data_IF_599594554249
#
_entry.id   IF_599594554249
#
_cell.length_a   1.000
_cell.length_b   1.000
_cell.length_c   1.000
_cell.angle_alpha   90.00
_cell.angle_beta   90.00
_cell.angle_gamma   90.00
#
_symmetry.space_group_name_H-M   'P 1'
#
loop_
_entity.id
_entity.type
_entity.pdbx_description
1 polymer ?
#
# COMPACT_ATOMS: atom_id res chain seq x y z
N UNK A 1 -3.76 -11.45 -28.96
CA UNK A 1 -2.75 -11.54 -27.92
C UNK A 1 -3.56 -12.40 -26.99
N UNK A 2 -2.64 -13.32 -26.73
CA UNK A 2 -3.05 -14.97 -25.98
C UNK A 2 -3.13 -14.33 -24.47
N UNK A 3 -5.05 -15.05 -24.36
CA UNK A 3 -5.82 -14.44 -23.31
C UNK A 3 -4.93 -15.05 -21.98
N UNK A 4 -4.16 -14.03 -21.06
CA UNK A 4 -4.00 -14.52 -19.73
C UNK A 4 -4.83 -15.24 -18.88
N UNK A 5 -4.37 -16.55 -18.47
CA UNK A 5 -5.57 -16.94 -17.54
C UNK A 5 -5.63 -16.20 -16.44
N UNK A 6 -6.82 -15.97 -16.16
CA UNK A 6 -7.06 -15.25 -14.49
C UNK A 6 -6.01 -14.80 -13.08
N UNK A 7 -5.78 -16.27 -13.06
CA UNK A 7 -4.92 -16.46 -11.93
C UNK A 7 -3.15 -15.65 -11.94
N UNK A 8 -2.60 -16.03 -13.37
CA UNK A 8 -1.60 -15.37 -14.34
C UNK A 8 -1.24 -13.78 -14.04
N UNK A 9 -2.86 -13.12 -14.52
CA UNK A 9 -3.14 -11.85 -14.15
C UNK A 9 -3.32 -11.53 -12.88
N UNK A 10 -3.63 -12.27 -12.15
CA UNK A 10 -3.11 -12.05 -10.81
C UNK A 10 -1.42 -11.71 -10.09
N UNK A 11 -1.13 -12.67 -10.51
CA UNK A 11 0.37 -12.93 -9.96
C UNK A 11 1.14 -12.09 -11.23
N UNK A 12 0.99 -11.30 -12.10
CA UNK A 12 1.78 -10.90 -12.69
C UNK A 12 1.38 -8.97 -11.79
N UNK A 13 -0.26 -9.18 -11.47
CA UNK A 13 -0.39 -8.01 -11.17
C UNK A 13 0.40 -7.44 -9.70
N UNK A 14 0.14 -8.93 -8.97
CA UNK A 14 0.91 -9.01 -7.63
C UNK A 14 2.57 -8.55 -7.88
N UNK A 15 3.20 -9.23 -8.89
CA UNK A 15 5.08 -9.02 -9.21
C UNK A 15 5.23 -7.62 -9.24
N UNK A 16 4.15 -7.08 -10.20
CA UNK A 16 4.48 -5.53 -10.91
C UNK A 16 4.04 -4.47 -9.83
N UNK A 17 3.09 -5.07 -8.82
CA UNK A 17 2.38 -3.86 -7.64
C UNK A 17 4.22 -3.75 -6.46
N UNK A 18 4.63 -5.01 -6.25
CA UNK A 18 5.45 -5.28 -5.48
C UNK A 18 6.87 -4.42 -6.03
N UNK A 19 6.83 -4.89 -7.28
CA UNK A 19 8.06 -4.01 -7.86
C UNK A 19 7.93 -2.59 -7.78
N UNK A 20 7.10 -2.16 -8.27
CA UNK A 20 6.29 -0.77 -8.76
C UNK A 20 6.77 -0.31 -6.92
N UNK A 21 6.37 -0.79 -5.95
CA UNK A 21 6.23 -0.30 -4.45
C UNK A 21 7.61 -0.56 -4.09
N UNK A 22 8.70 -1.26 -4.41
CA UNK A 22 9.91 -1.71 -3.97
C UNK A 22 10.73 -0.23 -4.83
N UNK A 23 10.38 -0.09 -5.80
CA UNK A 23 10.79 1.32 -6.89
C UNK A 23 10.70 2.48 -6.19
N UNK A 24 9.29 2.45 -6.01
CA UNK A 24 8.87 3.69 -5.23
C UNK A 24 9.66 3.97 -4.54
N UNK A 25 9.50 3.12 -3.19
CA UNK A 25 10.58 3.34 -2.13
C UNK A 25 12.25 3.78 -2.23
N UNK A 26 12.82 3.07 -3.43
CA UNK A 26 14.18 3.44 -3.26
C UNK A 26 14.29 4.55 -4.49
N UNK A 27 13.51 5.08 -5.01
CA UNK A 27 13.08 6.64 -5.74
C UNK A 27 12.93 7.36 -4.40
N UNK A 28 12.16 7.03 -3.66
CA UNK A 28 11.82 8.36 -2.40
C UNK A 28 12.97 8.34 -1.73
N UNK A 29 13.21 7.33 -0.99
CA UNK A 29 15.15 7.51 -0.63
C UNK A 29 15.98 8.42 -1.38
N UNK A 30 16.09 8.22 -2.52
CA UNK A 30 17.25 8.87 -3.13
C UNK A 30 16.63 10.50 -3.92
N UNK A 31 15.98 10.29 -3.67
CA UNK A 31 15.49 11.48 -4.80
C UNK A 31 14.03 12.30 -4.44
N UNK A 32 13.70 11.88 -3.47
CA UNK A 32 12.81 13.03 -2.70
C UNK A 32 13.48 14.08 -1.69
N UNK A 33 13.05 15.20 -1.18
CA UNK A 33 13.42 16.10 -0.23
C UNK A 33 13.45 15.47 1.07
N UNK A 34 14.18 15.66 1.91
CA UNK A 34 13.82 15.15 3.23
C UNK A 34 12.74 15.25 3.86
N UNK A 35 11.91 16.59 3.68
CA UNK A 35 10.57 17.44 4.04
C UNK A 35 9.24 16.88 3.63
N UNK A 36 9.86 15.97 2.58
CA UNK A 36 8.76 15.07 1.91
C UNK A 36 8.31 13.75 2.37
N UNK A 37 9.41 13.18 3.00
CA UNK A 37 9.90 12.01 3.51
C UNK A 37 9.43 11.77 5.01
N UNK A 38 9.27 13.36 5.57
CA UNK A 38 8.73 13.42 6.82
C UNK A 38 7.45 12.79 7.47
N UNK A 39 7.48 11.65 8.07
CA UNK A 39 5.59 11.42 9.06
C UNK A 39 5.70 13.09 9.37
N UNK A 40 4.24 13.47 9.42
CA UNK A 40 3.70 14.55 9.70
C UNK A 40 2.97 14.04 11.47
N UNK A 41 3.24 14.34 12.07
CA UNK A 41 2.78 14.28 13.71
C UNK A 41 1.38 15.03 13.57
N UNK A 42 0.28 14.57 13.74
CA UNK A 42 -1.10 14.66 14.38
C UNK A 42 -1.58 14.44 15.43
N UNK A 43 -2.66 14.90 16.29
CA UNK A 43 -3.25 14.24 17.39
C UNK A 43 -4.10 12.55 16.99
N UNK A 44 -3.94 12.26 15.84
CA UNK A 44 -4.58 10.95 15.56
C UNK A 44 -3.15 9.99 15.36
N UNK A 45 -2.08 10.34 15.33
CA UNK A 45 -0.55 9.94 15.54
C UNK A 45 0.45 10.34 14.50
N UNK A 46 1.18 9.40 13.61
CA UNK A 46 1.63 9.94 12.61
C UNK A 46 1.47 9.51 11.05
N UNK A 47 1.12 10.35 10.56
CA UNK A 47 0.86 9.89 9.09
C UNK A 47 1.82 10.75 8.07
N UNK A 48 1.59 9.58 6.92
CA UNK A 48 2.59 9.64 5.89
C UNK A 48 1.80 9.67 4.38
N UNK A 49 1.54 11.03 4.30
CA UNK A 49 0.70 11.63 3.17
C UNK A 49 1.09 10.64 2.03
N UNK A 50 2.52 11.06 1.11
CA UNK A 50 3.29 10.52 0.43
C UNK A 50 3.14 8.83 0.05
N UNK A 51 3.75 8.82 1.36
CA UNK A 51 2.98 6.68 1.24
C UNK A 51 1.65 6.46 0.86
N UNK A 52 1.09 7.10 1.35
CA UNK A 52 -0.53 6.97 1.00
C UNK A 52 -0.92 7.23 -0.20
N UNK A 53 -0.09 7.83 -1.06
CA UNK A 53 -0.48 8.48 -2.78
C UNK A 53 0.20 7.79 -3.52
N UNK A 54 1.45 6.99 -3.22
CA UNK A 54 2.23 6.17 -3.53
C UNK A 54 1.63 4.82 -3.64
N UNK A 55 1.37 4.38 -2.49
CA UNK A 55 0.34 2.99 -2.25
C UNK A 55 -0.91 3.29 -2.98
N UNK A 56 -1.37 4.40 -3.16
CA UNK A 56 -2.90 4.53 -4.59
C UNK A 56 -2.54 3.69 -5.88
N UNK A 57 -1.09 4.81 -6.24
CA UNK A 57 -0.74 4.67 -7.58
C UNK A 57 -0.03 2.98 -7.74
N UNK A 58 0.22 2.64 -6.93
CA UNK A 58 0.88 1.18 -7.10
C UNK A 58 -0.66 0.07 -7.41
N UNK A 59 -1.25 0.42 -6.31
CA UNK A 59 -2.24 -0.32 -6.45
C UNK A 59 -2.96 -0.10 -7.84
N UNK A 60 -3.57 0.94 -8.21
CA UNK A 60 -4.33 1.33 -9.73
C UNK A 60 -3.21 0.41 -10.12
N UNK A 61 -1.92 0.42 -10.41
CA UNK A 61 -1.02 -0.30 -11.82
C UNK A 61 -1.77 -1.94 -11.40
N UNK A 62 -1.80 -2.89 -10.24
CA UNK A 62 -2.76 -3.69 -9.94
C UNK A 62 -4.30 -3.66 -10.53
N UNK A 63 -4.77 -2.81 -10.11
CA UNK A 63 -6.42 -2.71 -10.30
C UNK A 63 -6.10 -2.30 -12.53
N UNK A 64 -5.40 -1.73 -12.71
CA UNK A 64 -5.86 -1.84 -14.21
C UNK A 64 -5.18 -3.69 -14.83
N UNK A 65 -4.30 -4.21 -14.14
CA UNK A 65 -3.59 -5.25 -15.13
C UNK A 65 -4.57 -6.42 -14.12
N UNK A 66 -5.10 -6.54 -13.21
CA UNK A 66 -5.97 -7.56 -12.86
C UNK A 66 -7.81 -7.49 -12.63
N UNK A 67 -8.00 -5.87 -12.64
CA UNK A 67 -9.53 -5.40 -12.42
C UNK A 67 -9.99 -5.72 -11.15
N UNK A 68 -11.53 -5.41 -10.94
CA UNK A 68 -11.66 -5.73 -9.95
C UNK A 68 -11.32 -6.34 -8.41
N UNK A 69 -10.94 -7.62 -9.22
CA UNK A 69 -10.70 -9.16 -8.31
C UNK A 69 -9.34 -8.67 -7.43
N UNK A 70 -8.74 -7.91 -7.96
CA UNK A 70 -7.25 -7.32 -7.35
C UNK A 70 -7.30 -6.23 -5.70
N UNK A 71 -8.46 -5.94 -5.89
CA UNK A 71 -8.65 -5.20 -4.62
C UNK A 71 -9.23 -6.21 -3.74
N UNK A 72 -9.09 -7.52 -3.19
CA UNK A 72 -8.74 -8.43 -2.22
C UNK A 72 -7.06 -8.60 -2.03
N UNK A 73 -6.77 -8.51 -3.07
CA UNK A 73 -5.15 -8.90 -3.13
C UNK A 73 -4.34 -7.64 -2.78
N UNK A 74 -4.81 -6.39 -3.25
CA UNK A 74 -4.39 -4.79 -2.56
C UNK A 74 -4.77 -4.63 -0.83
N UNK A 75 -5.83 -5.12 -0.35
CA UNK A 75 -5.94 -4.70 0.86
C UNK A 75 -5.30 -6.18 1.74
N UNK A 76 -5.28 -7.17 0.90
CA UNK A 76 -4.41 -8.41 1.63
C UNK A 76 -2.89 -8.14 2.27
N UNK A 77 -2.18 -7.43 0.95
CA UNK A 77 -1.03 -6.70 0.70
C UNK A 77 -0.54 -5.38 1.65
N UNK A 78 -1.32 -4.82 2.12
CA UNK A 78 -1.30 -3.66 2.30
C UNK A 78 -1.83 -3.94 3.82
N UNK A 79 -2.59 -5.00 4.65
CA UNK A 79 -2.90 -5.46 5.78
C UNK A 79 -1.51 -6.36 6.07
N UNK A 80 -0.81 -7.05 5.20
CA UNK A 80 0.59 -7.81 5.89
C UNK A 80 1.24 -7.10 5.92
N UNK A 81 1.38 -6.03 5.10
CA UNK A 81 2.69 -5.14 5.39
C UNK A 81 2.18 -4.18 6.43
N UNK A 82 1.34 -3.97 6.87
CA UNK A 82 1.39 -3.44 8.73
C UNK A 82 1.77 -4.29 9.80
N UNK A 83 0.91 -5.61 9.38
CA UNK A 83 1.39 -6.93 10.64
C UNK A 83 3.16 -6.65 10.81
N UNK A 84 3.42 -6.69 9.55
CA UNK A 84 5.23 -7.28 9.64
C UNK A 84 5.49 -6.00 10.41
N UNK A 85 5.11 -4.56 9.68
CA UNK A 85 5.29 -3.35 10.47
C UNK A 85 5.32 -3.31 12.10
N UNK A 86 4.33 -3.63 12.40
CA UNK A 86 3.88 -3.91 13.84
C UNK A 86 4.82 -4.62 14.38
N UNK A 87 5.33 -6.18 13.52
CA UNK A 87 5.99 -6.47 14.01
C UNK A 87 7.50 -6.31 14.27
N UNK A 88 8.10 -5.34 13.36
CA UNK A 88 8.96 -4.45 13.16
C UNK A 88 9.38 -4.13 14.73
N UNK A 89 8.35 -2.97 14.55
CA UNK A 89 8.13 -1.78 15.67
C UNK A 89 8.06 -2.56 17.17
N UNK A 90 7.97 -3.41 17.63
CA UNK A 90 7.26 -4.18 18.67
C UNK A 90 8.95 -4.96 18.48
N UNK A 91 9.41 -5.93 17.56
CA UNK A 91 11.25 -6.06 18.26
C UNK A 91 12.30 -5.00 18.70
N UNK A 92 11.73 -3.85 17.63
CA UNK A 92 12.57 -2.61 18.40
C UNK A 92 12.19 -1.96 19.70
N UNK A 93 11.12 -1.99 19.51
CA UNK A 93 10.30 -1.27 21.00
C UNK A 93 10.77 -1.89 22.32
N UNK A 94 10.55 -3.71 22.31
CA UNK A 94 10.84 -4.59 23.25
C UNK A 94 12.19 -4.48 24.29
N UNK A 95 13.32 -4.48 23.14
CA UNK A 95 14.75 -4.30 24.32
C UNK A 95 14.97 -2.79 25.16
N UNK A 96 13.96 -1.75 24.58
CA UNK A 96 13.91 -0.73 24.94
C UNK A 96 13.63 -0.30 26.23
N UNK A 97 12.96 -0.73 27.33
CA UNK A 97 11.79 -0.63 28.14
C UNK A 97 11.72 -1.89 29.24
N UNK A 98 11.73 -1.30 30.38
CA UNK A 98 11.63 -1.96 31.54
C UNK A 98 10.12 -1.21 32.00
N UNK A 99 8.83 -2.21 31.67
CA UNK A 99 7.55 -2.08 32.57
C UNK A 99 6.26 -1.12 31.81
N UNK A 100 6.44 -0.87 30.35
CA UNK A 100 5.44 -0.30 29.89
C UNK A 100 4.60 -1.33 29.03
N UNK A 101 3.83 -0.48 28.36
CA UNK A 101 2.48 -1.81 27.60
C UNK A 101 2.66 -0.72 26.31
N UNK A 102 4.11 -1.03 25.38
CA UNK A 102 4.47 -0.07 24.47
C UNK A 102 4.33 -0.69 22.80
N UNK A 103 3.70 -1.63 23.03
CA UNK A 103 2.23 -2.41 21.68
C UNK A 103 1.56 -1.69 21.74
N UNK A 104 0.87 -1.30 22.56
CA UNK A 104 -0.33 -0.48 22.58
C UNK A 104 -0.51 0.92 22.22
N UNK A 105 1.06 1.44 22.54
CA UNK A 105 0.86 3.16 22.22
C UNK A 105 1.36 2.76 20.28
N UNK A 106 2.14 2.04 20.05
CA UNK A 106 2.79 1.98 18.68
C UNK A 106 1.34 1.92 18.33
N UNK A 107 0.63 0.85 18.46
CA UNK A 107 -0.56 0.63 17.71
C UNK A 107 -1.32 2.05 17.68
N UNK A 108 -1.40 2.79 18.66
CA UNK A 108 -2.63 3.68 18.41
C UNK A 108 -1.91 4.96 17.77
N UNK A 109 -0.43 4.80 17.85
CA UNK A 109 0.44 5.90 17.03
C UNK A 109 -0.09 5.75 15.57
N UNK A 110 -0.01 4.46 15.04
CA UNK A 110 -0.25 4.27 13.81
C UNK A 110 -1.63 4.04 13.33
N UNK A 111 -2.47 3.59 14.10
CA UNK A 111 -4.06 2.75 13.69
C UNK A 111 -4.19 4.04 12.53
N UNK A 112 -4.41 5.22 12.58
CA UNK A 112 -5.08 6.13 11.65
C UNK A 112 -4.10 5.75 9.99
N UNK A 113 -2.67 6.01 10.17
CA UNK A 113 -1.96 5.63 9.18
C UNK A 113 -2.10 4.61 8.57
N UNK A 114 -2.33 3.04 9.73
CA UNK A 114 -2.66 1.83 8.99
C UNK A 114 -3.84 1.96 8.18
N UNK A 115 -5.29 2.56 8.46
CA UNK A 115 -6.42 2.90 7.89
C UNK A 115 -6.32 3.60 6.49
N UNK A 116 -5.73 4.59 6.60
CA UNK A 116 -5.31 5.40 5.93
C UNK A 116 -4.86 4.77 4.77
N UNK A 117 -3.61 3.87 4.74
CA UNK A 117 -3.22 3.16 3.71
C UNK A 117 -3.94 2.08 3.18
N UNK A 118 -4.83 1.80 4.07
CA UNK A 118 -5.66 0.49 3.35
C UNK A 118 -6.98 1.08 2.26
N UNK A 119 -7.45 2.63 2.58
CA UNK A 119 -8.15 3.09 2.25
C UNK A 119 -7.86 3.18 0.55
N UNK A 120 -6.01 4.22 1.06
CA UNK A 120 -5.54 4.78 -0.12
C UNK A 120 -5.30 3.33 -1.25
N UNK A 121 -5.17 2.09 -0.23
CA UNK A 121 -4.87 0.96 -1.25
C UNK A 121 -6.08 0.50 -1.92
N UNK A 122 -6.98 0.51 -1.61
CA UNK A 122 -8.69 -0.24 -1.77
C UNK A 122 -9.07 1.20 -3.03
N UNK A 123 -8.70 2.58 -2.85
CA UNK A 123 -8.87 3.92 -4.01
C UNK A 123 -8.25 3.80 -5.29
N UNK A 124 -7.16 3.27 -4.56
CA UNK A 124 -6.05 2.78 -5.86
C UNK A 124 -5.96 1.82 -7.00
N UNK A 125 -6.77 0.59 -6.19
CA UNK A 125 -7.15 -1.00 -6.72
C UNK A 125 -8.50 -0.30 -7.62
N UNK A 126 -9.51 0.38 -7.00
CA UNK A 126 -10.57 0.61 -7.58
C UNK A 126 -10.63 1.51 -9.12
N UNK A 127 -9.42 2.18 -8.97
CA UNK A 127 -9.54 3.56 -9.78
C UNK A 127 -9.05 2.86 -10.93
N UNK A 128 -7.92 2.07 -10.69
CA UNK A 128 -7.60 1.08 -11.56
C UNK A 128 -8.20 0.31 -12.61
N UNK A 129 -8.72 -0.55 -11.74
CA UNK A 129 -10.04 -1.53 -12.27
C UNK A 129 -11.39 -0.23 -12.97
N UNK A 130 -11.11 0.47 -12.89
CA UNK A 130 -12.57 1.24 -13.49
C UNK A 130 -11.79 1.69 -14.85
N UNK A 131 -10.50 1.96 -14.57
CA UNK A 131 -9.83 3.06 -15.93
C UNK A 131 -9.55 1.21 -16.80
N UNK A 132 -9.53 0.22 -16.39
CA UNK A 132 -9.46 -1.07 -17.30
C UNK A 132 -10.82 -1.64 -17.58
N UNK A 133 -12.19 -1.68 -17.25
CA UNK A 133 -13.23 -1.52 -17.37
C UNK A 133 -13.92 -0.38 -18.94
N UNK A 134 -13.33 0.71 -18.68
CA UNK A 134 -13.65 1.34 -19.47
C UNK A 134 -12.52 1.18 -21.00
N UNK A 135 -11.57 1.16 -20.70
CA UNK A 135 -10.69 0.96 -21.97
C UNK A 135 -11.36 -0.38 -22.83
N UNK A 136 -11.31 -1.44 -21.76
CA UNK A 136 -12.11 -2.59 -22.15
C UNK A 136 -13.21 -2.02 -23.19
N UNK A 137 -14.19 -1.16 -22.60
CA UNK A 137 -15.43 -0.86 -23.47
C UNK A 137 -15.64 -0.09 -24.74
N UNK A 138 -14.85 0.69 -24.32
CA UNK A 138 -13.82 1.46 -25.80
C UNK A 138 -13.41 0.85 -26.80
N UNK A 139 -13.07 -0.13 -26.74
CA UNK A 139 -12.13 -1.84 -27.54
C UNK A 139 -13.30 -2.55 -28.26
N UNK A 140 -14.71 -2.41 -28.04
CA UNK A 140 -15.71 -3.29 -28.16
C UNK A 140 -16.86 -2.44 -28.75
N UNK A 141 -16.39 -1.07 -28.88
CA UNK A 141 -17.45 0.07 -29.48
C UNK A 141 -16.75 0.31 -30.94
#
# INVERSE_FOLDING_TARGET
MSALRPWQRMTLATVMVLVALLAASWLASRFLPPAWQQMVPTPLGYLAPISYLVTAACMALGGVIAGRRFLVVALGLTLALWIATFVLLANIALPAIDGGRPLLAIFRMNAASAVLSLAAAALGAHLGAQWQAQRTMRATA
#
